data_IF_305472632761
#
_entry.id   IF_305472632761
#
_cell.length_a   1.000
_cell.length_b   1.000
_cell.length_c   1.000
_cell.angle_alpha   90.00
_cell.angle_beta   90.00
_cell.angle_gamma   90.00
#
_symmetry.space_group_name_H-M   'P 1'
#
loop_
_entity.id
_entity.type
_entity.pdbx_description
1 polymer ?
#
# COMPACT_ATOMS: atom_id res chain seq x y z
N UNK A 1 -28.66 41.41 -4.53
CA UNK A 1 -28.60 40.24 -3.86
C UNK A 1 -27.00 40.19 -4.29
N UNK A 2 -25.95 39.95 -2.68
CA UNK A 2 -25.06 39.51 -2.67
C UNK A 2 -24.30 38.35 -3.21
N UNK A 3 -23.00 38.18 -3.80
CA UNK A 3 -22.50 36.97 -4.36
C UNK A 3 -21.25 36.26 -3.89
N UNK A 4 -21.52 37.23 -2.60
CA UNK A 4 -19.90 37.12 -1.68
C UNK A 4 -20.54 35.74 -0.32
N UNK A 5 -21.30 35.21 -0.18
CA UNK A 5 -21.53 34.81 1.21
C UNK A 5 -21.78 33.12 0.46
N UNK A 6 -21.15 32.55 -0.18
CA UNK A 6 -20.92 31.21 -1.08
C UNK A 6 -19.69 30.49 -1.01
N UNK A 7 -18.57 31.80 -0.76
CA UNK A 7 -17.60 31.11 -0.69
C UNK A 7 -16.50 31.13 0.75
N UNK A 8 -17.06 30.99 2.09
CA UNK A 8 -16.69 31.66 3.11
C UNK A 8 -16.98 30.02 3.78
N UNK A 9 -18.31 28.93 3.33
CA UNK A 9 -18.35 27.96 3.94
C UNK A 9 -17.38 26.63 3.71
N UNK A 10 -16.35 26.56 2.62
CA UNK A 10 -15.35 26.27 2.49
C UNK A 10 -14.03 25.68 2.73
N UNK A 11 -13.66 26.70 3.72
CA UNK A 11 -12.72 26.93 4.17
C UNK A 11 -12.33 26.36 6.11
N UNK A 12 -13.54 25.70 6.37
CA UNK A 12 -13.85 25.59 7.78
C UNK A 12 -13.57 23.80 7.59
N UNK A 13 -13.41 23.19 6.71
CA UNK A 13 -13.10 22.02 6.80
C UNK A 13 -11.34 21.33 7.34
N UNK A 14 -10.54 22.41 7.84
CA UNK A 14 -9.36 21.76 7.86
C UNK A 14 -10.19 20.34 8.96
N UNK A 15 -9.79 19.67 7.88
CA UNK A 15 -9.75 18.47 8.78
C UNK A 15 -8.36 18.37 10.01
N UNK A 16 -8.92 18.04 10.86
CA UNK A 16 -8.52 17.83 12.38
C UNK A 16 -7.82 16.67 12.44
N UNK A 17 -6.75 16.55 12.41
CA UNK A 17 -6.33 15.29 11.89
C UNK A 17 -5.89 14.87 13.21
N UNK A 18 -6.66 13.98 13.77
CA UNK A 18 -6.48 13.22 15.11
C UNK A 18 -5.02 12.94 15.28
N UNK A 19 -4.32 13.30 16.51
CA UNK A 19 -3.15 13.32 16.98
C UNK A 19 -2.38 11.89 16.82
N UNK A 20 -3.46 10.66 17.04
CA UNK A 20 -2.74 9.63 16.17
C UNK A 20 -2.49 9.43 14.82
N UNK A 21 -3.22 10.19 14.12
CA UNK A 21 -2.59 10.15 12.31
C UNK A 21 -1.42 10.70 12.56
N UNK A 22 -1.77 12.24 12.84
CA UNK A 22 -0.62 13.17 12.77
C UNK A 22 0.98 12.06 13.35
N UNK A 23 0.50 11.16 14.27
CA UNK A 23 1.99 10.65 14.84
C UNK A 23 2.37 9.21 13.70
N UNK A 24 1.37 8.69 13.13
CA UNK A 24 1.39 7.49 12.43
C UNK A 24 1.89 8.18 11.00
N UNK A 25 1.28 9.86 10.36
CA UNK A 25 1.92 10.33 9.32
C UNK A 25 3.54 10.23 9.56
N UNK A 26 3.82 10.81 10.49
CA UNK A 26 5.82 11.52 10.79
C UNK A 26 6.40 10.17 11.16
N UNK A 27 5.89 9.25 11.67
CA UNK A 27 6.32 7.77 11.85
C UNK A 27 6.74 7.70 10.56
N UNK A 28 5.88 7.63 9.49
CA UNK A 28 6.19 6.99 8.16
C UNK A 28 7.49 7.79 7.12
N UNK A 29 6.88 9.21 7.40
CA UNK A 29 8.28 9.77 7.22
C UNK A 29 9.65 9.49 7.58
N UNK A 30 9.35 9.63 9.17
CA UNK A 30 10.67 9.42 9.50
C UNK A 30 12.02 7.94 9.30
N UNK A 31 10.54 7.22 8.88
CA UNK A 31 11.07 5.41 8.73
C UNK A 31 11.89 6.08 7.20
N UNK A 32 10.79 6.54 6.16
CA UNK A 32 11.27 6.59 4.72
C UNK A 32 12.66 7.47 4.49
N UNK A 33 12.90 8.43 5.57
CA UNK A 33 14.15 8.70 5.34
C UNK A 33 15.51 8.48 6.07
N UNK A 34 14.69 7.64 7.29
CA UNK A 34 16.62 7.22 8.16
C UNK A 34 16.33 5.75 8.77
N UNK A 35 15.13 5.25 7.89
CA UNK A 35 15.04 4.06 8.02
C UNK A 35 14.47 3.72 9.44
N UNK A 36 14.04 2.67 10.10
CA UNK A 36 13.31 2.42 11.25
C UNK A 36 14.33 2.11 12.49
N UNK A 37 15.63 1.59 12.25
CA UNK A 37 16.80 2.33 13.15
C UNK A 37 17.13 3.86 13.57
N UNK A 38 16.41 4.91 12.91
CA UNK A 38 17.11 6.34 13.29
C UNK A 38 15.43 6.74 13.52
N UNK A 39 14.60 6.22 13.99
CA UNK A 39 13.20 6.18 14.72
C UNK A 39 13.50 5.97 16.12
N UNK A 40 13.04 6.88 16.79
CA UNK A 40 13.04 7.38 18.00
C UNK A 40 11.88 7.94 18.59
N UNK A 41 11.23 7.66 19.68
CA UNK A 41 10.05 8.30 20.16
C UNK A 41 10.89 9.71 20.43
N UNK A 42 11.87 10.48 20.71
CA UNK A 42 11.77 11.56 20.84
C UNK A 42 11.67 12.64 19.45
N UNK A 43 12.10 12.27 18.05
CA UNK A 43 12.40 12.55 16.89
C UNK A 43 11.09 12.45 16.24
N UNK A 44 10.25 11.13 17.01
CA UNK A 44 8.51 11.34 16.30
C UNK A 44 7.92 12.46 16.82
N UNK A 45 8.17 12.68 18.24
CA UNK A 45 7.32 14.00 19.15
C UNK A 45 7.64 15.00 18.10
N UNK A 46 9.01 15.07 18.41
CA UNK A 46 9.32 16.88 17.68
C UNK A 46 8.53 16.26 16.03
N UNK A 47 8.94 15.83 15.33
CA UNK A 47 7.90 15.56 14.04
C UNK A 47 6.88 16.11 13.70
N UNK A 48 6.15 14.85 14.37
CA UNK A 48 4.58 15.07 15.05
C UNK A 48 4.08 16.24 15.35
N UNK A 49 4.97 17.07 15.45
CA UNK A 49 4.73 18.23 16.61
C UNK A 49 3.82 18.28 18.08
N UNK A 50 3.96 16.98 18.77
CA UNK A 50 3.37 16.60 19.59
C UNK A 50 4.58 16.33 20.89
N UNK A 51 3.90 16.29 22.44
CA UNK A 51 5.24 16.37 23.58
C UNK A 51 4.72 14.62 23.58
N UNK A 52 6.36 14.40 24.03
CA UNK A 52 7.15 13.33 23.96
C UNK A 52 6.22 11.90 24.94
N UNK A 53 5.32 12.64 25.60
CA UNK A 53 4.59 11.74 26.53
C UNK A 53 3.06 11.43 26.03
N UNK A 54 2.52 12.53 24.73
CA UNK A 54 1.68 11.89 23.71
C UNK A 54 1.70 10.92 22.93
N UNK A 55 2.83 10.99 22.71
CA UNK A 55 3.97 9.62 22.02
C UNK A 55 3.13 8.02 22.92
N UNK A 56 3.65 7.98 23.88
CA UNK A 56 3.55 6.94 25.14
C UNK A 56 2.03 6.65 25.88
N UNK A 57 0.92 7.88 25.19
CA UNK A 57 -0.47 7.39 25.29
C UNK A 57 -0.96 6.76 24.44
N UNK A 58 -0.79 6.85 23.32
CA UNK A 58 -0.86 5.59 22.32
C UNK A 58 0.13 4.62 21.82
N UNK A 59 0.99 4.60 22.11
CA UNK A 59 2.10 3.04 22.14
C UNK A 59 2.88 3.23 23.20
N UNK A 60 2.68 2.07 23.67
CA UNK A 60 3.14 1.72 25.09
C UNK A 60 4.88 1.56 24.85
N UNK A 61 5.38 1.12 23.77
CA UNK A 61 6.71 0.87 23.40
C UNK A 61 7.26 1.56 21.65
N UNK A 62 8.82 1.34 21.60
CA UNK A 62 8.37 1.06 19.82
C UNK A 62 8.23 0.31 19.25
N UNK A 63 7.98 -0.95 20.12
CA UNK A 63 7.94 -1.82 18.94
C UNK A 63 6.45 -1.79 18.55
N UNK A 64 5.25 -1.52 19.39
CA UNK A 64 4.03 -1.33 19.08
C UNK A 64 4.21 -0.49 18.56
N UNK A 65 4.67 0.59 18.05
CA UNK A 65 4.48 2.12 17.31
C UNK A 65 5.39 1.34 16.05
N UNK A 66 5.66 0.28 15.67
CA UNK A 66 6.12 0.12 14.34
C UNK A 66 5.56 -0.83 13.52
N UNK A 67 4.96 -2.10 14.60
CA UNK A 67 3.61 -3.06 14.02
C UNK A 67 2.91 -2.09 13.91
N UNK A 68 2.10 -0.89 14.37
CA UNK A 68 0.78 -0.03 14.19
C UNK A 68 1.10 0.70 12.70
N UNK A 69 2.51 0.97 12.45
CA UNK A 69 2.41 1.97 10.94
C UNK A 69 2.68 0.83 10.52
N UNK A 70 3.14 -0.35 10.58
CA UNK A 70 3.33 -1.36 9.44
C UNK A 70 1.91 -1.95 9.01
N UNK A 71 1.23 -1.85 9.68
CA UNK A 71 -0.43 -2.75 9.20
C UNK A 71 -0.85 -1.06 8.64
N UNK A 72 -0.79 0.37 9.43
CA UNK A 72 -1.01 1.37 8.24
C UNK A 72 -0.97 1.41 7.35
N UNK A 73 0.65 1.59 6.84
CA UNK A 73 1.18 1.40 5.11
C UNK A 73 0.39 0.20 4.63
N UNK A 74 0.27 -0.79 5.21
CA UNK A 74 -0.17 -2.14 4.88
C UNK A 74 -1.68 -1.61 3.79
N UNK A 75 -2.76 -1.61 5.39
CA UNK A 75 -3.92 -0.98 5.12
C UNK A 75 -4.01 0.02 3.89
N UNK A 76 -2.94 0.82 3.73
CA UNK A 76 -3.33 2.05 2.86
C UNK A 76 -2.80 0.85 1.05
N UNK A 77 -1.73 0.86 1.37
CA UNK A 77 -1.44 -0.25 0.56
C UNK A 77 -2.42 -1.40 -0.47
N UNK A 78 -3.40 -1.59 0.45
CA UNK A 78 -4.65 -2.73 0.24
C UNK A 78 -5.35 -2.14 -0.43
N UNK A 79 -5.69 -0.63 0.02
CA UNK A 79 -7.11 0.15 -0.17
C UNK A 79 -7.03 0.86 -1.77
N UNK A 80 -5.67 1.08 -1.82
CA UNK A 80 -5.30 1.77 -3.25
C UNK A 80 -5.09 0.19 -4.04
N UNK A 81 -4.75 -0.39 -3.85
CA UNK A 81 -4.50 -1.87 -4.56
C UNK A 81 -6.25 -2.01 -5.23
N UNK A 82 -7.06 -2.34 -4.30
CA UNK A 82 -8.31 -2.93 -4.09
C UNK A 82 -9.25 -1.77 -4.96
N UNK A 83 -8.88 -0.46 -4.93
CA UNK A 83 -9.72 0.85 -5.02
C UNK A 83 -10.94 0.51 -6.25
N UNK A 84 -12.09 0.69 -6.47
CA UNK A 84 -12.88 0.78 -7.54
C UNK A 84 -13.15 -0.82 -8.47
N UNK A 85 -12.56 -1.95 -7.63
CA UNK A 85 -12.69 -2.98 -7.09
C UNK A 85 -14.11 -3.84 -7.13
N UNK A 86 -14.59 -4.38 -8.17
CA UNK A 86 -16.20 -5.08 -7.84
C UNK A 86 -16.28 -6.39 -8.30
N UNK A 87 -16.48 -7.32 -6.92
CA UNK A 87 -16.45 -8.92 -7.21
C UNK A 87 -17.05 -9.39 -8.30
N UNK A 88 -18.30 -8.55 -9.19
CA UNK A 88 -18.87 -9.12 -10.18
C UNK A 88 -18.23 -8.80 -11.40
N UNK A 89 -17.18 -8.02 -11.43
CA UNK A 89 -16.61 -7.72 -12.63
C UNK A 89 -16.11 -8.98 -13.27
N UNK A 90 -15.56 -9.00 -14.88
CA UNK A 90 -14.38 -10.08 -14.97
C UNK A 90 -13.51 -10.26 -14.33
N UNK A 91 -13.10 -11.65 -14.26
CA UNK A 91 -11.30 -11.79 -13.77
C UNK A 91 -10.59 -11.35 -14.34
N UNK A 92 -9.88 -11.26 -15.34
CA UNK A 92 -9.53 -10.57 -16.22
C UNK A 92 -9.38 -8.71 -15.90
N UNK A 93 -10.78 -8.28 -16.29
CA UNK A 93 -10.76 -6.80 -15.57
C UNK A 93 -10.16 -6.35 -14.31
N UNK A 94 -11.13 -7.69 -13.29
CA UNK A 94 -9.92 -7.32 -11.65
C UNK A 94 -8.58 -7.47 -11.82
N UNK A 95 -7.99 -8.10 -12.30
CA UNK A 95 -6.62 -8.26 -12.26
C UNK A 95 -6.44 -6.90 -13.21
N UNK A 96 -6.48 -6.65 -14.79
CA UNK A 96 -5.98 -5.82 -15.02
C UNK A 96 -6.06 -4.00 -14.07
N UNK A 97 -7.42 -4.41 -13.47
CA UNK A 97 -7.58 -3.11 -12.63
C UNK A 97 -6.60 -2.94 -11.32
N UNK A 98 -6.76 -3.80 -10.45
CA UNK A 98 -5.69 -4.59 -9.60
C UNK A 98 -4.34 -3.91 -9.98
N UNK A 99 -3.71 -4.51 -11.16
CA UNK A 99 -2.26 -3.61 -11.47
C UNK A 99 -1.90 -2.86 -11.92
N UNK A 100 -3.19 -2.25 -12.30
CA UNK A 100 -2.90 -0.40 -12.92
C UNK A 100 -3.18 0.45 -11.77
N UNK A 101 -3.37 0.09 -10.43
CA UNK A 101 -3.81 0.60 -9.41
C UNK A 101 -2.22 0.16 -8.77
N UNK A 102 -1.64 -0.77 -8.61
CA UNK A 102 -0.28 -0.99 -8.08
C UNK A 102 0.59 -0.24 -8.79
N UNK A 103 0.73 -0.07 -10.24
CA UNK A 103 1.60 0.48 -11.30
C UNK A 103 1.55 2.04 -10.60
N UNK A 104 -0.15 2.61 -11.03
CA UNK A 104 -0.10 4.22 -10.21
C UNK A 104 0.60 4.42 -9.43
N UNK A 105 0.26 3.58 -8.13
CA UNK A 105 0.31 3.71 -6.81
C UNK A 105 2.28 3.57 -6.39
N UNK A 106 2.62 2.69 -7.55
CA UNK A 106 4.58 2.32 -7.49
C UNK A 106 5.18 3.77 -7.82
N UNK A 107 4.59 4.62 -9.51
CA UNK A 107 5.38 4.98 -9.33
C UNK A 107 4.69 6.71 -8.47
N UNK A 108 4.33 6.72 -7.71
CA UNK A 108 3.81 8.29 -7.18
C UNK A 108 5.08 8.22 -6.39
N UNK A 109 5.07 9.30 -6.04
CA UNK A 109 6.20 9.95 -5.07
C UNK A 109 5.84 9.61 -3.48
N UNK A 110 4.60 8.54 -3.43
CA UNK A 110 4.77 8.69 -2.00
C UNK A 110 5.74 7.51 -1.66
N UNK A 111 6.15 8.06 -0.21
CA UNK A 111 7.40 6.67 0.18
C UNK A 111 7.09 5.78 0.65
N UNK A 112 5.40 5.47 0.56
CA UNK A 112 4.61 4.26 0.92
C UNK A 112 4.99 3.24 0.18
N UNK A 113 5.29 2.86 -0.68
CA UNK A 113 6.03 1.59 -1.95
C UNK A 113 7.09 1.81 -1.59
N UNK A 114 8.18 2.47 -1.84
CA UNK A 114 9.38 2.34 -1.71
C UNK A 114 9.82 2.06 -0.33
N UNK A 115 9.05 2.70 0.32
CA UNK A 115 9.35 2.19 2.31
C UNK A 115 8.99 0.50 2.54
N UNK A 116 7.99 -0.08 1.50
CA UNK A 116 7.34 -1.51 1.46
C UNK A 116 8.70 -2.38 2.13
N UNK A 117 9.57 -2.41 1.59
CA UNK A 117 11.04 -3.16 1.63
C UNK A 117 11.73 -2.94 2.98
N UNK A 118 12.02 -1.83 3.48
CA UNK A 118 12.08 -1.57 5.19
C UNK A 118 11.12 -1.77 5.81
N UNK A 119 9.93 -2.02 5.87
CA UNK A 119 8.87 -2.36 6.73
C UNK A 119 8.83 -4.01 6.81
N UNK A 120 9.01 -4.49 5.33
CA UNK A 120 9.33 -6.26 5.13
C UNK A 120 10.55 -6.71 5.83
N UNK A 121 11.34 -5.93 6.52
CA UNK A 121 13.00 -5.95 6.89
C UNK A 121 12.87 -5.58 8.28
N UNK A 122 12.00 -5.30 8.87
CA UNK A 122 11.31 -5.29 10.27
C UNK A 122 11.78 -6.79 10.99
N UNK A 123 12.31 -6.65 12.32
CA UNK A 123 12.70 -8.17 13.17
C UNK A 123 11.37 -8.55 13.44
N UNK A 124 11.51 -9.88 12.82
CA UNK A 124 10.52 -10.65 12.52
C UNK A 124 9.92 -11.32 14.45
N UNK A 125 10.16 -10.47 15.05
CA UNK A 125 9.08 -10.42 16.53
C UNK A 125 7.66 -9.93 16.39
N UNK A 126 7.45 -10.03 14.99
CA UNK A 126 5.95 -9.76 14.34
C UNK A 126 5.36 -10.89 14.52
N UNK A 127 4.63 -11.39 15.20
CA UNK A 127 3.43 -12.34 15.84
C UNK A 127 2.99 -12.70 14.61
N UNK A 128 2.59 -14.40 14.51
CA UNK A 128 1.75 -15.02 13.27
C UNK A 128 0.28 -14.08 12.85
N UNK A 129 -0.04 -13.30 14.31
CA UNK A 129 -1.33 -12.86 13.86
C UNK A 129 -1.18 -11.26 13.07
N UNK A 130 0.36 -10.62 13.32
CA UNK A 130 0.37 -9.68 12.40
C UNK A 130 0.32 -10.00 10.69
N UNK A 131 0.97 -11.51 10.37
CA UNK A 131 0.92 -11.64 8.89
C UNK A 131 -0.18 -11.49 8.29
N UNK A 132 -1.42 -12.63 9.64
CA UNK A 132 -2.84 -12.91 9.24
C UNK A 132 -3.41 -11.54 8.95
N UNK A 133 -3.34 -10.27 9.77
CA UNK A 133 -3.91 -9.60 9.93
C UNK A 133 -3.42 -8.67 7.92
N UNK A 134 -2.26 -8.88 8.14
CA UNK A 134 -1.52 -8.31 6.89
C UNK A 134 -2.34 -8.95 5.54
N UNK A 135 -2.76 -10.03 5.93
CA UNK A 135 -3.31 -11.34 4.63
C UNK A 135 -4.70 -10.53 4.43
N UNK A 136 -5.49 -10.77 5.49
CA UNK A 136 -7.04 -9.90 5.25
C UNK A 136 -7.47 -8.95 4.88
N UNK A 137 -6.37 -7.76 5.16
CA UNK A 137 -6.55 -6.25 4.35
C UNK A 137 -6.41 -6.81 2.79
N UNK A 138 -6.05 -7.54 2.20
CA UNK A 138 -5.50 -7.68 0.60
C UNK A 138 -6.68 -9.10 0.22
N UNK A 139 -8.32 -9.11 0.99
CA UNK A 139 -9.34 -9.92 0.71
C UNK A 139 -9.56 -9.92 -0.54
N UNK A 140 -9.73 -8.81 -1.18
CA UNK A 140 -10.45 -9.23 -2.60
C UNK A 140 -9.19 -9.47 -3.88
N UNK A 141 -7.70 -9.33 -3.62
CA UNK A 141 -6.74 -10.21 -4.41
C UNK A 141 -6.46 -11.52 -4.39
N UNK A 142 -6.74 -12.11 -2.73
CA UNK A 142 -6.96 -13.11 -2.64
C UNK A 142 -8.42 -13.94 -2.88
N UNK A 143 -9.51 -13.40 -3.14
CA UNK A 143 -10.40 -13.69 -3.87
C UNK A 143 -10.66 -14.16 -5.38
N UNK A 144 -9.70 -13.04 -6.03
CA UNK A 144 -9.60 -13.19 -7.47
C UNK A 144 -8.83 -14.21 -7.80
N UNK A 145 -7.71 -14.84 -7.07
CA UNK A 145 -7.01 -15.79 -7.30
C UNK A 145 -7.84 -17.15 -6.57
N UNK A 146 -8.30 -16.92 -5.59
CA UNK A 146 -9.38 -18.42 -5.64
C UNK A 146 -10.23 -18.72 -6.46
N UNK A 147 -10.97 -17.33 -7.11
CA UNK A 147 -12.52 -17.69 -7.75
C UNK A 147 -11.36 -18.31 -9.44
N UNK A 148 -10.25 -17.51 -9.72
CA UNK A 148 -9.36 -18.18 -10.85
C UNK A 148 -9.07 -19.56 -10.70
N UNK A 149 -8.44 -20.09 -9.70
CA UNK A 149 -8.19 -21.20 -9.53
C UNK A 149 -9.47 -22.26 -9.59
N UNK A 150 -10.90 -21.89 -8.79
CA UNK A 150 -11.74 -23.01 -8.99
C UNK A 150 -12.63 -22.59 -10.40
N UNK A 151 -12.20 -21.79 -11.32
CA UNK A 151 -12.73 -22.18 -12.73
C UNK A 151 -11.69 -22.57 -13.68
N UNK A 152 -10.79 -23.09 -13.13
CA UNK A 152 -9.96 -23.39 -13.46
C UNK A 152 -8.80 -22.66 -14.85
N UNK A 153 -9.18 -21.51 -14.42
CA UNK A 153 -7.97 -20.39 -15.15
C UNK A 153 -6.33 -20.34 -14.88
N UNK A 154 -6.42 -20.11 -13.71
CA UNK A 154 -5.36 -19.94 -13.11
C UNK A 154 -4.57 -21.34 -12.61
N UNK A 155 -3.65 -21.34 -12.84
CA UNK A 155 -2.23 -22.23 -12.14
C UNK A 155 -2.46 -22.90 -10.56
N UNK A 156 -2.56 -24.05 -10.16
CA UNK A 156 -3.01 -24.36 -8.97
C UNK A 156 -1.68 -24.10 -7.84
N UNK A 157 -1.55 -22.83 -7.94
CA UNK A 157 -0.10 -22.76 -6.96
C UNK A 157 -0.90 -21.87 -5.47
N UNK A 158 -0.09 -21.24 -4.61
CA UNK A 158 -0.53 -20.94 -3.74
C UNK A 158 -0.66 -19.06 -3.96
N UNK A 159 -1.09 -18.71 -3.29
CA UNK A 159 -1.90 -16.93 -3.61
C UNK A 159 -1.05 -16.27 -3.66
N UNK A 160 -0.14 -16.26 -3.05
CA UNK A 160 1.67 -15.40 -2.52
C UNK A 160 2.05 -15.73 -3.94
N UNK A 161 2.08 -17.14 -4.51
CA UNK A 161 3.31 -17.39 -5.70
C UNK A 161 2.32 -16.38 -6.54
N UNK A 162 1.41 -17.08 -6.76
CA UNK A 162 0.39 -15.88 -7.93
C UNK A 162 0.57 -14.67 -7.94
N UNK A 163 0.71 -14.07 -6.77
CA UNK A 163 0.80 -12.70 -6.35
C UNK A 163 2.08 -11.87 -6.82
N UNK A 164 3.88 -12.98 -6.43
CA UNK A 164 4.86 -12.35 -6.67
C UNK A 164 4.96 -13.02 -8.25
N UNK A 165 4.59 -13.58 -9.52
CA UNK A 165 4.17 -13.97 -10.64
C UNK A 165 3.77 -12.80 -11.23
N UNK A 166 3.03 -12.03 -10.40
CA UNK A 166 1.70 -10.99 -11.53
C UNK A 166 1.98 -9.48 -10.66
N UNK A 167 1.56 -9.31 -9.78
CA UNK A 167 1.70 -8.22 -8.69
C UNK A 167 2.98 -7.57 -8.22
N UNK A 168 3.68 -8.62 -7.84
CA UNK A 168 4.98 -7.99 -7.28
C UNK A 168 6.22 -7.35 -8.18
N UNK A 169 5.96 -8.31 -9.45
CA UNK A 169 6.74 -8.05 -10.54
C UNK A 169 6.51 -6.86 -10.96
N UNK A 170 5.38 -6.14 -11.13
CA UNK A 170 4.96 -4.89 -11.38
C UNK A 170 4.86 -3.25 -10.55
N UNK A 171 5.19 -3.78 -9.60
CA UNK A 171 6.19 -3.16 -8.41
C UNK A 171 7.65 -2.87 -9.11
N UNK A 172 8.44 -3.58 -9.30
CA UNK A 172 9.65 -3.85 -10.00
C UNK A 172 9.22 -3.11 -10.99
N UNK A 173 9.06 -3.56 -12.17
CA UNK A 173 8.68 -2.38 -13.64
C UNK A 173 8.86 -1.68 -13.60
N UNK A 174 7.73 -0.55 -12.51
CA UNK A 174 7.01 0.89 -12.22
C UNK A 174 8.20 1.51 -11.63
N UNK A 175 9.06 0.81 -10.82
CA UNK A 175 9.98 1.39 -10.18
C UNK A 175 11.54 1.85 -10.92
N UNK A 176 11.82 0.37 -12.08
CA UNK A 176 12.82 0.94 -13.13
C UNK A 176 12.50 1.93 -14.04
N UNK A 177 11.25 1.77 -14.14
CA UNK A 177 10.33 3.21 -14.96
C UNK A 177 10.54 4.42 -14.58
N UNK A 178 10.17 4.64 -13.25
CA UNK A 178 10.61 6.04 -12.70
C UNK A 178 12.11 6.20 -12.42
N UNK A 179 13.32 5.46 -12.66
CA UNK A 179 14.20 5.31 -12.71
C UNK A 179 15.01 5.34 -14.25
N UNK A 180 14.19 5.65 -15.12
CA UNK A 180 14.22 6.32 -16.53
C UNK A 180 14.87 5.08 -17.01
N UNK A 181 14.93 3.76 -16.47
CA UNK A 181 15.79 2.66 -17.26
C UNK A 181 15.37 2.15 -18.14
N UNK A 182 13.75 2.36 -18.48
CA UNK A 182 13.16 2.37 -19.86
C UNK A 182 12.00 3.04 -20.27
N UNK A 183 11.48 3.05 -20.94
CA UNK A 183 10.32 4.15 -21.69
C UNK A 183 9.11 2.94 -22.10
N UNK A 184 7.80 3.41 -21.78
CA UNK A 184 6.88 2.21 -22.15
C UNK A 184 5.58 3.62 -22.30
N UNK A 185 5.03 3.05 -23.66
CA UNK A 185 3.84 3.72 -24.33
C UNK A 185 2.87 2.69 -23.52
N UNK A 186 1.65 3.15 -24.53
CA UNK A 186 0.43 2.82 -23.68
C UNK A 186 0.20 1.17 -24.42
N UNK A 187 0.72 0.92 -25.58
CA UNK A 187 0.66 -0.72 -26.37
C UNK A 187 1.98 -1.65 -25.36
N UNK A 188 3.19 -0.94 -25.06
CA UNK A 188 3.92 -2.01 -24.27
C UNK A 188 3.11 -2.24 -22.99
N UNK A 189 2.66 -1.01 -22.37
CA UNK A 189 1.74 -1.47 -21.61
C UNK A 189 1.24 -2.66 -20.58
N UNK A 190 0.01 -2.47 -21.99
CA UNK A 190 -0.93 -3.26 -22.07
C UNK A 190 -0.38 -4.92 -22.27
N UNK A 191 0.84 -5.19 -23.43
CA UNK A 191 1.16 -6.44 -23.68
C UNK A 191 1.95 -6.71 -22.13
N UNK A 192 2.88 -5.72 -21.26
CA UNK A 192 3.32 -6.38 -20.26
C UNK A 192 2.15 -6.39 -19.21
N UNK A 193 0.96 -6.40 -18.96
CA UNK A 193 -0.39 -6.46 -18.27
C UNK A 193 -0.74 -7.96 -18.72
N UNK A 194 -0.66 -8.18 -20.07
CA UNK A 194 -1.14 -9.62 -20.79
C UNK A 194 0.02 -10.95 -20.41
N UNK A 195 1.25 -9.87 -20.41
CA UNK A 195 2.63 -10.51 -19.81
C UNK A 195 1.86 -11.69 -18.63
N UNK A 196 1.86 -10.26 -17.57
CA UNK A 196 1.56 -10.73 -16.31
C UNK A 196 0.48 -11.73 -15.78
N UNK A 197 -0.33 -11.71 -16.90
CA UNK A 197 -1.79 -12.28 -16.62
C UNK A 197 -1.04 -13.85 -17.12
N UNK A 198 -0.58 -14.02 -18.30
CA UNK A 198 -0.29 -15.48 -18.76
C UNK A 198 0.80 -16.21 -17.74
N UNK A 199 1.36 -15.39 -17.10
CA UNK A 199 2.20 -16.09 -16.06
C UNK A 199 1.42 -16.81 -15.18
N UNK A 200 0.34 -16.21 -14.77
CA UNK A 200 -0.49 -17.34 -13.66
C UNK A 200 -1.69 -17.69 -14.34
N UNK A 201 -2.00 -18.10 -15.78
CA UNK A 201 -3.11 -18.94 -16.61
C UNK A 201 -2.25 -19.92 -16.69
N UNK A 202 -3.23 -21.13 -16.57
CA UNK A 202 -3.05 -22.44 -16.95
C UNK A 202 -3.32 -21.96 -18.64
N UNK A 203 -2.29 -22.61 -19.52
CA UNK A 203 -2.70 -22.89 -20.87
C UNK A 203 -2.87 -23.86 -21.73
#
# INVERSE_FOLDING_TARGET
MNVHSLWDVSMSNCIHMDKYQQILVAAEKLIAESGFQGLSMHKLAKEAGVATGTIYRYFDDKDHLLVTVRLHVCQHIADAVQANIDDEMPLKERFKMMWLNIWELAQSSSATLSNRVQYESLPTTISCNVKELERKMFAKVDLLFDQGKEQGLFKPLDNQILSALSFETTVALARKKAMECYQLDDSALSAVIDASWDAITQH
#
